data_IF_767929986274
#
_entry.id   IF_767929986274
#
_cell.length_a   1.000
_cell.length_b   1.000
_cell.length_c   1.000
_cell.angle_alpha   90.00
_cell.angle_beta   90.00
_cell.angle_gamma   90.00
#
_symmetry.space_group_name_H-M   'P 1'
#
loop_
_entity.id
_entity.type
_entity.pdbx_description
1 polymer ?
#
# COMPACT_ATOMS: atom_id res chain seq x y z
N UNK A 1 57.58 -0.53 24.31
CA UNK A 1 56.29 -0.42 23.35
C UNK A 1 55.56 -1.55 23.64
N UNK A 2 54.45 -1.67 24.13
CA UNK A 2 53.03 -1.84 23.78
C UNK A 2 52.52 -1.82 24.96
N UNK A 3 51.38 -0.97 24.82
CA UNK A 3 49.98 -0.79 25.99
C UNK A 3 48.84 -1.93 25.49
N UNK A 4 48.89 -2.89 26.59
CA UNK A 4 48.42 -4.01 26.56
C UNK A 4 46.64 -3.22 26.98
N UNK A 5 45.88 -3.65 25.67
CA UNK A 5 44.19 -2.38 26.03
C UNK A 5 43.66 -3.65 27.18
N UNK A 6 43.69 -3.36 28.70
CA UNK A 6 42.90 -3.93 29.49
C UNK A 6 41.95 -3.21 29.66
N UNK A 7 40.66 -3.61 28.38
CA UNK A 7 39.71 -2.45 28.45
C UNK A 7 38.58 -3.88 28.94
N UNK A 8 38.83 -4.71 29.43
CA UNK A 8 38.02 -5.86 29.68
C UNK A 8 37.60 -5.86 31.13
N UNK A 9 38.54 -5.09 31.97
CA UNK A 9 38.21 -4.98 33.54
C UNK A 9 36.67 -4.14 33.62
N UNK A 10 35.64 -5.55 33.54
CA UNK A 10 34.40 -5.27 34.70
C UNK A 10 33.35 -4.52 34.81
N UNK A 11 32.69 -4.48 33.67
CA UNK A 11 31.49 -4.22 33.66
C UNK A 11 30.34 -4.27 35.18
N UNK A 12 31.04 -3.86 35.79
CA UNK A 12 29.91 -4.55 36.84
C UNK A 12 28.36 -5.62 36.94
N UNK A 13 28.44 -6.43 37.56
CA UNK A 13 27.28 -6.82 36.92
C UNK A 13 25.71 -6.32 37.52
N UNK A 14 25.67 -5.55 38.24
CA UNK A 14 24.65 -4.15 38.49
C UNK A 14 24.44 -3.40 36.91
N UNK A 15 25.92 -2.84 36.52
CA UNK A 15 25.83 -2.00 35.52
C UNK A 15 25.50 -2.46 34.21
N UNK A 16 25.76 -3.83 34.29
CA UNK A 16 25.60 -4.57 32.72
C UNK A 16 23.89 -4.96 32.76
N UNK A 17 23.20 -5.21 33.63
CA UNK A 17 21.71 -5.00 34.02
C UNK A 17 21.28 -4.16 34.21
N UNK A 18 21.86 -2.67 34.14
CA UNK A 18 20.78 -1.46 34.24
C UNK A 18 21.12 -1.01 32.57
N UNK A 19 22.03 -1.53 31.69
CA UNK A 19 22.35 -1.09 30.69
C UNK A 19 21.55 -1.46 29.77
N UNK A 20 21.89 -2.93 29.83
CA UNK A 20 20.66 -3.84 29.15
C UNK A 20 19.16 -3.75 29.46
N UNK A 21 18.71 -3.48 30.45
CA UNK A 21 17.28 -2.78 30.08
C UNK A 21 17.27 -1.56 30.24
N UNK A 22 18.20 -0.64 30.01
CA UNK A 22 17.96 0.93 29.12
C UNK A 22 18.04 0.67 28.27
N UNK A 23 18.84 -0.21 26.97
CA UNK A 23 18.17 -0.14 25.65
C UNK A 23 16.80 -1.38 25.11
N UNK A 24 16.62 -2.18 25.90
CA UNK A 24 15.38 -2.37 25.77
C UNK A 24 14.03 -1.71 26.01
N UNK A 25 14.23 -0.91 27.04
CA UNK A 25 12.67 0.27 27.20
C UNK A 25 12.79 1.44 25.75
N UNK A 26 13.98 1.45 25.96
CA UNK A 26 13.80 2.22 24.26
C UNK A 26 13.48 1.72 23.49
N UNK A 27 13.93 0.80 22.93
CA UNK A 27 13.92 -0.14 21.55
C UNK A 27 12.40 -0.58 21.73
N UNK A 28 11.70 -0.94 23.12
CA UNK A 28 10.09 -0.67 23.29
C UNK A 28 9.70 0.62 23.12
N UNK A 29 10.11 1.53 23.13
CA UNK A 29 9.30 2.95 23.32
C UNK A 29 9.77 3.01 21.51
N UNK A 30 10.20 2.86 20.92
CA UNK A 30 10.50 3.54 19.72
C UNK A 30 9.42 2.12 18.77
N UNK A 31 9.60 1.55 18.88
CA UNK A 31 8.46 -0.01 17.99
C UNK A 31 7.00 0.48 19.29
N UNK A 32 7.01 1.19 19.92
CA UNK A 32 5.35 1.57 20.41
C UNK A 32 4.96 2.76 19.29
N UNK A 33 5.40 3.80 19.71
CA UNK A 33 5.93 5.15 18.58
C UNK A 33 5.43 4.66 17.47
N UNK A 34 6.22 3.81 16.83
CA UNK A 34 5.94 3.79 15.12
C UNK A 34 4.49 2.52 15.08
N UNK A 35 3.91 1.91 15.75
CA UNK A 35 3.37 0.79 16.13
C UNK A 35 1.80 1.47 15.80
N UNK A 36 2.09 2.46 17.22
CA UNK A 36 0.80 3.69 17.25
C UNK A 36 0.64 4.30 16.17
N UNK A 37 1.84 5.07 15.53
CA UNK A 37 1.02 5.76 14.30
C UNK A 37 0.53 4.51 13.02
N UNK A 38 1.42 3.71 13.08
CA UNK A 38 0.63 2.30 12.01
C UNK A 38 -0.69 2.03 12.56
N UNK A 39 -0.94 2.15 13.86
CA UNK A 39 -2.38 2.07 14.10
C UNK A 39 -3.26 3.04 14.10
N UNK A 40 -2.92 4.40 14.31
CA UNK A 40 -3.41 5.57 14.09
C UNK A 40 -3.88 5.75 13.03
N UNK A 41 -3.21 5.08 12.08
CA UNK A 41 -3.66 5.38 10.65
C UNK A 41 -4.64 4.85 9.74
N UNK A 42 -4.63 3.51 10.81
CA UNK A 42 -5.42 2.26 10.33
C UNK A 42 -6.69 1.65 11.52
N UNK A 43 -6.81 2.83 12.27
CA UNK A 43 -8.18 2.71 13.17
C UNK A 43 -9.40 3.29 12.81
N UNK A 44 -9.25 3.97 12.38
CA UNK A 44 -10.57 4.61 11.91
C UNK A 44 -11.65 3.48 10.73
N UNK A 45 -11.89 2.81 11.43
CA UNK A 45 -13.23 1.20 10.97
C UNK A 45 -12.27 0.84 9.92
N UNK A 46 -11.63 -0.61 10.66
CA UNK A 46 -11.22 -1.48 9.43
C UNK A 46 -10.70 -1.61 8.45
N UNK A 47 -9.41 -1.22 8.50
CA UNK A 47 -8.07 -1.33 7.98
C UNK A 47 -9.12 -1.74 5.74
N UNK A 48 -9.59 -0.30 5.58
CA UNK A 48 -9.57 -0.46 4.27
C UNK A 48 -8.81 -0.58 3.24
N UNK A 49 -8.46 -1.83 3.18
CA UNK A 49 -7.87 -2.27 2.02
C UNK A 49 -9.51 -2.24 0.90
N UNK A 50 -8.71 -1.97 -0.77
CA UNK A 50 -9.48 -2.00 -1.81
C UNK A 50 -8.95 -2.90 -2.68
N UNK A 51 -9.60 -4.18 -2.87
CA UNK A 51 -9.66 -5.13 -3.67
C UNK A 51 -10.12 -5.15 -5.08
N UNK A 52 -8.69 -5.00 -6.41
CA UNK A 52 -9.64 -4.88 -7.27
C UNK A 52 -9.35 -5.96 -8.36
N UNK A 53 -10.36 -6.80 -8.52
CA UNK A 53 -9.22 -7.64 -9.83
C UNK A 53 -10.26 -7.14 -11.38
N UNK A 54 -9.75 -7.11 -12.50
CA UNK A 54 -9.38 -7.10 -13.94
C UNK A 54 -9.56 -8.45 -14.72
N UNK A 55 -10.60 -8.88 -15.78
CA UNK A 55 -11.00 -9.67 -16.13
C UNK A 55 -10.96 -8.98 -17.59
N UNK A 56 -10.24 -9.50 -18.82
CA UNK A 56 -10.52 -9.19 -20.15
C UNK A 56 -11.24 -9.94 -20.72
N UNK A 57 -12.26 -9.31 -21.73
CA UNK A 57 -13.39 -9.78 -22.46
C UNK A 57 -14.31 -10.69 -22.26
N UNK A 58 -15.10 -9.85 -21.60
CA UNK A 58 -16.28 -10.35 -20.87
C UNK A 58 -17.48 -11.28 -21.72
N UNK A 59 -17.42 -10.86 -22.86
CA UNK A 59 -18.58 -11.53 -24.46
C UNK A 59 -17.65 -11.99 -25.50
N UNK A 60 -17.41 -12.96 -25.29
CA UNK A 60 -16.34 -13.66 -26.37
C UNK A 60 -14.74 -13.04 -27.09
N UNK A 61 -15.01 -13.79 -28.44
CA UNK A 61 -13.67 -12.46 -28.86
C UNK A 61 -13.58 -10.98 -28.73
N UNK A 62 -13.06 -9.97 -28.60
CA UNK A 62 -13.00 -9.28 -28.95
C UNK A 62 -13.28 -8.61 -30.87
N UNK A 63 -14.18 -7.70 -31.06
CA UNK A 63 -14.47 -7.94 -31.98
C UNK A 63 -13.95 -6.24 -32.38
N UNK A 64 -14.02 -6.02 -33.93
CA UNK A 64 -13.77 -4.64 -34.65
C UNK A 64 -14.96 -3.92 -34.46
N UNK A 65 -15.62 -4.09 -33.88
CA UNK A 65 -17.17 -3.36 -33.42
C UNK A 65 -16.80 -2.23 -31.93
N UNK A 66 -17.29 -0.81 -31.53
CA UNK A 66 -17.11 0.00 -30.84
C UNK A 66 -17.81 -0.10 -29.54
N UNK A 67 -18.77 -0.94 -29.06
CA UNK A 67 -19.62 -2.01 -28.34
C UNK A 67 -18.86 -2.86 -27.66
N UNK A 68 -18.05 -3.45 -27.85
CA UNK A 68 -17.14 -4.48 -26.88
C UNK A 68 -16.71 -4.20 -25.57
N UNK A 69 -16.99 -4.98 -24.38
CA UNK A 69 -16.89 -4.56 -23.01
C UNK A 69 -15.24 -5.33 -23.11
N UNK A 70 -14.18 -4.57 -23.65
CA UNK A 70 -13.15 -5.01 -22.78
C UNK A 70 -12.31 -5.32 -22.20
N UNK A 71 -12.60 -5.15 -20.94
CA UNK A 71 -11.98 -4.99 -19.82
C UNK A 71 -13.48 -4.91 -18.59
N UNK A 72 -13.49 -5.06 -17.52
CA UNK A 72 -14.35 -5.19 -16.36
C UNK A 72 -13.42 -5.39 -15.31
N UNK A 73 -13.65 -4.41 -14.14
CA UNK A 73 -12.69 -4.07 -13.13
C UNK A 73 -14.08 -4.70 -11.97
N UNK A 74 -14.09 -5.53 -11.39
CA UNK A 74 -14.78 -5.70 -10.11
C UNK A 74 -14.18 -5.16 -8.36
N UNK A 75 -14.89 -4.75 -7.78
CA UNK A 75 -14.19 -4.41 -6.55
C UNK A 75 -14.46 -5.42 -5.48
N UNK A 76 -13.72 -6.35 -5.39
CA UNK A 76 -13.56 -7.38 -4.59
C UNK A 76 -14.21 -7.22 -3.28
N UNK A 77 -13.15 -6.54 -2.30
CA UNK A 77 -13.09 -5.78 -1.22
C UNK A 77 -13.12 -4.29 -1.02
N UNK A 78 -13.76 -3.73 -0.58
CA UNK A 78 -14.06 -2.03 -0.08
C UNK A 78 -14.95 -1.13 0.60
N UNK A 79 -14.90 -0.19 0.57
CA UNK A 79 -15.92 0.63 1.04
C UNK A 79 -16.58 1.47 -0.14
N UNK A 80 -17.89 1.74 -0.22
CA UNK A 80 -18.63 2.21 -1.13
C UNK A 80 -18.00 3.42 -1.92
N UNK A 81 -17.13 3.35 -2.87
CA UNK A 81 -16.55 4.53 -3.80
C UNK A 81 -17.78 5.38 -4.27
N UNK A 82 -16.93 7.17 -3.78
CA UNK A 82 -17.46 8.16 -4.51
C UNK A 82 -17.58 8.16 -5.51
N UNK A 83 -18.09 7.94 -6.64
CA UNK A 83 -17.93 7.35 -8.10
C UNK A 83 -17.90 8.93 -8.79
N UNK A 84 -17.44 10.35 -7.52
CA UNK A 84 -17.59 11.73 -8.63
C UNK A 84 -16.16 12.03 -8.40
N UNK A 85 -14.91 11.42 -7.61
CA UNK A 85 -14.17 11.70 -7.20
C UNK A 85 -13.47 10.92 -8.21
N UNK A 86 -13.51 9.67 -8.70
CA UNK A 86 -12.85 8.82 -9.12
C UNK A 86 -12.23 9.20 -10.62
N UNK A 87 -10.89 8.93 -11.44
CA UNK A 87 -10.66 8.80 -12.59
C UNK A 87 -10.14 7.29 -12.52
N UNK A 88 -10.45 7.24 -14.02
CA UNK A 88 -9.63 5.44 -14.41
C UNK A 88 -8.94 6.43 -15.92
N UNK A 89 -7.48 5.99 -15.61
CA UNK A 89 -6.80 5.62 -17.03
C UNK A 89 -5.95 4.23 -17.27
N UNK A 90 -5.70 4.25 -18.67
CA UNK A 90 -5.54 2.89 -19.39
C UNK A 90 -4.71 3.21 -19.69
N UNK A 91 -3.45 2.83 -19.99
CA UNK A 91 -1.93 2.43 -20.86
C UNK A 91 -2.32 1.26 -21.98
N UNK A 92 -2.07 1.51 -23.15
CA UNK A 92 -1.94 0.17 -23.96
C UNK A 92 -0.04 0.17 -24.65
N UNK A 93 0.07 -0.70 -24.25
CA UNK A 93 1.28 -1.38 -24.59
C UNK A 93 2.35 -0.42 -24.04
N UNK A 94 2.75 0.08 -22.82
CA UNK A 94 3.33 0.82 -22.26
C UNK A 94 3.23 2.55 -22.55
N UNK A 95 2.59 2.56 -23.64
CA UNK A 95 1.88 4.07 -23.89
C UNK A 95 1.77 5.24 -22.51
N UNK A 96 1.64 6.24 -23.45
CA UNK A 96 0.98 7.52 -22.93
C UNK A 96 0.23 7.30 -22.47
N UNK A 97 -1.18 6.99 -21.06
CA UNK A 97 -1.97 7.01 -20.49
C UNK A 97 -3.11 7.73 -20.88
N UNK A 98 -4.30 7.34 -21.11
CA UNK A 98 -5.45 8.10 -21.89
C UNK A 98 -6.53 8.07 -19.73
N UNK A 99 -7.13 8.96 -20.28
CA UNK A 99 -7.97 8.83 -18.75
C UNK A 99 -9.48 8.65 -19.58
N UNK A 100 -10.11 7.78 -19.46
CA UNK A 100 -11.37 7.47 -19.53
C UNK A 100 -12.24 8.44 -19.19
N UNK A 101 -13.50 8.73 -19.78
CA UNK A 101 -14.67 9.50 -19.02
C UNK A 101 -15.79 8.56 -18.39
N UNK A 102 -16.17 8.85 -17.75
CA UNK A 102 -17.59 9.12 -16.93
C UNK A 102 -18.30 8.40 -17.75
N UNK A 103 -19.44 7.85 -18.22
CA UNK A 103 -20.50 7.48 -19.15
C UNK A 103 -20.18 8.07 -21.19
N UNK A 104 -20.61 7.70 -21.45
CA UNK A 104 -20.90 7.93 -22.94
C UNK A 104 -20.42 9.10 -23.75
N UNK A 105 -18.77 9.48 -23.82
CA UNK A 105 -18.70 10.52 -24.31
C UNK A 105 -18.37 9.85 -25.53
N UNK A 106 -17.59 10.95 -26.71
CA UNK A 106 -17.13 10.45 -28.08
C UNK A 106 -15.86 9.83 -27.91
N UNK A 107 -15.01 9.55 -26.64
CA UNK A 107 -13.75 8.94 -26.47
C UNK A 107 -13.47 7.76 -26.33
N UNK A 108 -12.29 7.50 -27.11
CA UNK A 108 -11.81 6.34 -26.69
C UNK A 108 -11.64 5.43 -25.96
N UNK A 109 -12.01 5.46 -24.54
CA UNK A 109 -12.11 5.04 -23.46
C UNK A 109 -13.39 5.78 -22.54
N UNK A 110 -14.02 4.37 -22.48
CA UNK A 110 -15.34 5.27 -21.53
C UNK A 110 -15.20 4.29 -20.38
N UNK A 111 -15.75 4.59 -18.73
CA UNK A 111 -16.26 3.83 -18.01
C UNK A 111 -17.59 3.80 -17.68
N UNK A 112 -18.54 3.02 -17.44
CA UNK A 112 -19.84 2.84 -16.65
C UNK A 112 -20.19 2.34 -15.05
#
# INVERSE_FOLDING_TARGET
MKNENRNEEAVSPVIATILMVAITVVLAGVLYVWASSLAEGNTGDSAVFYDFTADGAIEGQPSTATNDSLVRMTMNQGQAINWAAVSVSVSINDGAPITCDKDSGDRECVYV
#
